data_IF_214200726291
#
_entry.id   IF_214200726291
#
_cell.length_a   1.000
_cell.length_b   1.000
_cell.length_c   1.000
_cell.angle_alpha   90.00
_cell.angle_beta   90.00
_cell.angle_gamma   90.00
#
_symmetry.space_group_name_H-M   'P 1'
#
loop_
_entity.id
_entity.type
_entity.pdbx_description
1 polymer ?
#
# COMPACT_ATOMS: atom_id res chain seq x y z
N UNK A 1 22.24 22.26 1.57
CA UNK A 1 20.84 21.87 1.14
C UNK A 1 20.92 20.39 -0.06
N UNK A 2 21.97 19.79 -0.52
CA UNK A 2 21.44 19.18 -1.41
C UNK A 2 21.70 17.72 -1.02
N UNK A 3 22.25 17.52 0.16
CA UNK A 3 22.43 16.35 1.07
C UNK A 3 21.15 15.72 1.56
N UNK A 4 20.46 16.94 2.36
CA UNK A 4 18.76 15.97 2.73
C UNK A 4 18.30 15.96 1.48
N UNK A 5 18.17 16.32 0.47
CA UNK A 5 17.01 15.75 -0.67
C UNK A 5 17.72 14.43 -1.45
N UNK A 6 19.27 14.51 -1.28
CA UNK A 6 19.83 13.22 -1.95
C UNK A 6 19.40 12.16 -1.06
N UNK A 7 19.57 12.14 0.34
CA UNK A 7 19.21 11.44 1.50
C UNK A 7 18.00 10.92 1.46
N UNK A 8 16.81 11.70 1.34
CA UNK A 8 15.75 11.39 1.55
C UNK A 8 15.47 10.17 -0.15
N UNK A 9 15.66 10.89 -1.29
CA UNK A 9 15.39 10.38 -2.48
C UNK A 9 15.87 8.59 -2.10
N UNK A 10 17.46 8.41 -1.86
CA UNK A 10 17.90 7.31 -0.91
C UNK A 10 16.74 6.53 -0.28
N UNK A 11 16.00 7.14 0.88
CA UNK A 11 15.39 6.40 1.90
C UNK A 11 13.87 6.05 0.87
N UNK A 12 13.36 6.88 0.09
CA UNK A 12 12.67 6.95 -0.91
C UNK A 12 12.43 5.24 -1.65
N UNK A 13 13.50 5.40 -2.36
CA UNK A 13 14.01 4.21 -3.21
C UNK A 13 13.78 2.68 -2.63
N UNK A 14 14.17 3.16 -1.17
CA UNK A 14 14.46 1.77 -0.26
C UNK A 14 12.98 1.06 0.24
N UNK A 15 12.26 2.40 0.42
CA UNK A 15 10.89 1.88 0.84
C UNK A 15 10.09 1.74 0.09
N UNK A 16 10.11 2.39 -1.58
CA UNK A 16 9.69 1.86 -2.68
C UNK A 16 10.16 0.12 -2.98
N UNK A 17 11.27 0.33 -2.47
CA UNK A 17 11.38 -1.70 -3.16
C UNK A 17 10.82 -2.43 -2.01
N UNK A 18 10.88 -2.13 -0.90
CA UNK A 18 10.07 -3.01 0.57
C UNK A 18 8.99 -3.15 -0.26
N UNK A 19 8.18 -2.08 -0.46
CA UNK A 19 6.66 -1.71 -1.25
C UNK A 19 6.03 -2.84 -1.79
N UNK A 20 7.36 -3.08 -2.86
CA UNK A 20 7.24 -3.79 -4.13
C UNK A 20 7.25 -5.48 -4.10
N UNK A 21 8.46 -5.42 -2.75
CA UNK A 21 8.79 -7.02 -2.64
C UNK A 21 7.64 -7.33 -1.28
N UNK A 22 7.05 -6.72 -1.01
CA UNK A 22 5.91 -7.04 -0.09
C UNK A 22 4.60 -7.98 -0.33
N UNK A 23 4.67 -7.74 -1.92
CA UNK A 23 3.38 -8.35 -2.75
C UNK A 23 4.22 -9.81 -2.88
N UNK A 24 5.59 -9.87 -2.95
CA UNK A 24 5.90 -11.51 -2.91
C UNK A 24 5.62 -12.39 -1.74
N UNK A 25 5.00 -11.58 -0.71
CA UNK A 25 5.18 -12.53 0.36
C UNK A 25 4.14 -13.24 0.38
N UNK A 26 4.12 -14.74 1.20
CA UNK A 26 3.07 -15.57 1.17
C UNK A 26 2.26 -15.36 2.54
N UNK A 27 2.54 -14.68 3.27
CA UNK A 27 1.53 -14.44 4.75
C UNK A 27 1.17 -12.63 4.44
N UNK A 28 0.39 -12.85 5.01
CA UNK A 28 -0.65 -11.49 5.22
C UNK A 28 0.01 -10.91 6.72
N UNK A 29 1.11 -11.71 7.17
CA UNK A 29 1.99 -10.55 8.22
C UNK A 29 3.05 -10.17 8.15
N UNK A 30 3.96 -11.33 6.42
CA UNK A 30 4.94 -10.63 6.15
C UNK A 30 4.58 -9.59 5.37
N UNK A 31 3.41 -9.51 4.50
CA UNK A 31 2.76 -8.52 3.60
C UNK A 31 3.11 -6.70 4.51
N UNK A 32 1.95 -6.97 5.60
CA UNK A 32 1.85 -6.23 6.46
C UNK A 32 3.30 -5.36 7.54
N UNK A 33 4.26 -5.97 7.87
CA UNK A 33 5.28 -5.74 7.93
C UNK A 33 6.39 -5.60 7.32
N UNK A 34 6.66 -5.51 5.96
CA UNK A 34 7.54 -4.76 5.08
C UNK A 34 6.44 -3.77 4.71
N UNK A 35 5.08 -3.63 4.51
CA UNK A 35 4.33 -2.35 4.21
C UNK A 35 4.42 -1.54 5.48
N UNK A 36 4.54 -1.40 6.64
CA UNK A 36 4.51 -0.86 7.79
C UNK A 36 6.26 -0.38 7.23
N UNK A 37 7.13 -0.89 7.16
CA UNK A 37 8.43 -0.98 7.39
C UNK A 37 8.63 0.48 6.02
N UNK A 38 7.77 0.22 4.90
CA UNK A 38 7.92 0.68 4.02
C UNK A 38 7.49 2.24 3.97
N UNK A 39 6.44 2.24 4.77
CA UNK A 39 5.46 2.95 5.10
C UNK A 39 6.34 4.23 6.10
N UNK A 40 6.69 3.78 7.13
CA UNK A 40 7.40 4.51 7.96
C UNK A 40 8.60 5.67 7.23
N UNK A 41 9.51 4.64 6.17
CA UNK A 41 10.14 5.48 5.57
C UNK A 41 9.80 6.27 4.47
N UNK A 42 8.78 6.42 3.83
CA UNK A 42 8.18 7.13 3.25
C UNK A 42 7.61 8.51 4.30
N UNK A 43 7.46 8.14 5.50
CA UNK A 43 6.79 9.18 6.16
C UNK A 43 8.09 10.08 6.23
N UNK A 44 9.33 9.37 6.61
CA UNK A 44 10.91 10.03 7.35
C UNK A 44 11.08 10.87 5.75
N UNK A 45 11.14 10.22 4.41
CA UNK A 45 11.58 10.88 3.04
C UNK A 45 10.28 12.33 3.40
N UNK A 46 9.13 11.87 3.61
CA UNK A 46 8.37 12.96 2.88
C UNK A 46 8.34 13.96 3.98
N UNK A 47 8.77 14.00 5.62
CA UNK A 47 9.21 14.98 6.50
C UNK A 47 10.45 15.35 5.70
N UNK A 48 11.52 14.51 5.52
CA UNK A 48 12.70 15.67 4.55
C UNK A 48 12.37 16.48 3.90
N UNK A 49 11.49 16.41 2.75
CA UNK A 49 10.88 17.12 1.43
C UNK A 49 10.33 18.28 2.18
N UNK A 50 9.80 18.40 2.78
CA UNK A 50 8.67 19.28 3.41
C UNK A 50 6.86 18.89 3.08
N UNK A 51 6.73 17.72 2.64
CA UNK A 51 5.06 17.30 1.78
C UNK A 51 4.55 16.84 3.41
N UNK A 52 4.23 17.56 4.26
CA UNK A 52 2.91 17.24 5.42
C UNK A 52 2.19 16.25 5.08
N UNK A 53 1.36 16.62 3.93
CA UNK A 53 0.07 16.09 3.50
C UNK A 53 0.61 14.25 3.49
N UNK A 54 1.18 14.54 2.65
CA UNK A 54 1.78 12.86 2.09
C UNK A 54 2.32 11.71 3.31
N UNK A 55 3.25 12.98 4.16
CA UNK A 55 3.75 12.14 5.59
C UNK A 55 2.29 11.69 6.46
N UNK A 56 1.19 12.57 6.83
CA UNK A 56 0.71 12.13 7.68
C UNK A 56 -0.22 11.04 7.05
N UNK A 57 -0.33 11.27 5.34
CA UNK A 57 -1.05 9.71 4.93
C UNK A 57 -0.19 8.44 5.11
N UNK A 58 1.45 8.84 5.23
CA UNK A 58 1.74 7.43 5.11
C UNK A 58 1.59 6.96 6.98
N UNK A 59 1.93 8.04 7.39
CA UNK A 59 1.83 7.65 9.33
C UNK A 59 0.68 7.58 9.32
N UNK A 60 -0.67 7.72 8.70
CA UNK A 60 -1.75 7.06 9.50
C UNK A 60 -1.83 5.63 8.79
N UNK A 61 -1.18 5.35 7.69
CA UNK A 61 -1.06 3.74 6.93
C UNK A 61 0.08 2.91 7.86
N UNK A 62 0.83 3.31 8.14
CA UNK A 62 1.85 2.64 9.01
C UNK A 62 0.83 2.31 10.28
N UNK A 63 0.48 3.08 11.20
CA UNK A 63 -0.32 2.66 11.93
C UNK A 63 -1.72 1.69 11.53
N UNK A 64 -2.30 1.99 10.68
CA UNK A 64 -2.97 1.01 10.91
C UNK A 64 -2.65 -0.46 10.35
N UNK A 65 -1.75 -0.66 9.66
CA UNK A 65 -0.38 -1.83 9.70
C UNK A 65 0.00 -2.57 11.09
N UNK A 66 -0.01 -1.62 12.04
CA UNK A 66 0.03 -2.28 13.22
C UNK A 66 -0.64 -2.85 13.45
N UNK A 67 -2.20 -2.35 13.74
CA UNK A 67 -3.68 -2.40 14.51
C UNK A 67 -3.86 -3.87 13.38
N UNK A 68 -3.68 -3.65 12.14
CA UNK A 68 -4.06 -5.11 11.28
C UNK A 68 -3.24 -6.70 12.19
N UNK A 69 -2.02 -5.84 12.48
CA UNK A 69 -0.97 -6.99 12.84
C UNK A 69 -1.59 -7.37 14.32
N UNK A 70 -2.00 -6.83 15.01
CA UNK A 70 -2.30 -6.74 16.68
C UNK A 70 -3.84 -7.35 16.32
N UNK A 71 -4.66 -6.87 15.79
CA UNK A 71 -5.59 -7.73 15.60
C UNK A 71 -5.64 -9.03 15.26
N UNK A 72 -4.79 -9.68 13.97
CA UNK A 72 -4.50 -10.72 14.00
C UNK A 72 -3.78 -11.74 14.92
N UNK A 73 -2.83 -11.07 15.52
CA UNK A 73 -2.35 -11.99 16.39
C UNK A 73 -3.39 -12.14 17.57
N UNK A 74 -4.64 -11.44 17.83
CA UNK A 74 -5.59 -11.73 18.75
C UNK A 74 -6.72 -12.74 18.21
N UNK A 75 -6.19 -13.50 17.11
CA UNK A 75 -7.90 -13.82 16.02
C UNK A 75 -8.78 -12.97 15.96
N UNK A 76 -8.79 -11.70 16.22
CA UNK A 76 -9.84 -10.97 16.13
C UNK A 76 -10.06 -10.37 14.75
N UNK A 77 -11.60 -9.92 13.90
CA UNK A 77 -11.54 -9.58 12.88
C UNK A 77 -11.24 -7.82 12.74
N UNK A 78 -10.07 -7.69 11.35
CA UNK A 78 -9.68 -6.15 11.08
C UNK A 78 -11.35 -5.58 10.47
N UNK A 79 -12.40 -6.17 10.42
CA UNK A 79 -13.00 -4.97 9.40
C UNK A 79 -14.15 -3.75 10.07
N UNK A 80 -14.10 -3.58 11.36
CA UNK A 80 -14.14 -2.68 12.58
C UNK A 80 -13.17 -1.50 12.11
N UNK A 81 -11.38 -1.80 12.24
CA UNK A 81 -10.14 -1.48 11.66
C UNK A 81 -10.55 -1.19 10.27
N UNK A 82 -10.56 -1.68 9.64
CA UNK A 82 -11.00 -1.05 8.33
C UNK A 82 -11.88 -0.53 8.21
N UNK A 83 -13.00 -0.29 8.71
CA UNK A 83 -14.38 0.88 8.10
C UNK A 83 -13.49 2.49 9.17
N UNK A 84 -13.08 2.02 9.91
CA UNK A 84 -12.42 3.10 10.75
C UNK A 84 -11.50 3.96 10.23
N UNK A 85 -10.51 3.13 9.20
CA UNK A 85 -9.26 3.84 8.68
C UNK A 85 -9.93 4.28 7.44
N UNK A 86 -10.88 3.37 6.86
CA UNK A 86 -11.47 4.22 5.45
C UNK A 86 -12.33 5.47 6.01
N UNK A 87 -12.75 5.82 6.69
CA UNK A 87 -13.82 6.56 7.33
C UNK A 87 -12.41 7.90 7.54
N UNK A 88 -11.46 7.53 8.05
CA UNK A 88 -10.48 8.43 8.38
C UNK A 88 -9.68 9.40 7.00
N UNK A 89 -9.64 8.03 6.05
CA UNK A 89 -8.81 8.73 4.86
C UNK A 89 -9.51 9.32 4.43
N UNK A 90 -11.49 8.72 4.37
CA UNK A 90 -11.96 9.79 3.10
C UNK A 90 -12.29 10.86 3.87
N UNK A 91 -12.09 11.08 5.25
CA UNK A 91 -12.44 12.45 6.00
C UNK A 91 -11.19 13.54 5.67
N UNK A 92 -9.52 12.59 5.58
CA UNK A 92 -8.21 13.39 5.37
C UNK A 92 -8.76 14.06 3.58
N UNK A 93 -8.85 13.28 2.94
CA UNK A 93 -8.72 13.17 1.82
C UNK A 93 -9.70 14.53 0.84
N UNK A 94 -11.24 14.47 1.84
CA UNK A 94 -12.03 15.66 1.64
C UNK A 94 -11.52 16.66 2.39
N UNK A 95 -10.70 16.92 3.41
CA UNK A 95 -10.00 18.07 3.92
C UNK A 95 -8.74 18.43 2.98
N UNK A 96 -8.18 17.55 2.38
CA UNK A 96 -7.04 18.17 1.08
C UNK A 96 -7.97 18.24 -0.08
N UNK A 97 -8.93 18.48 -0.22
CA UNK A 97 -9.63 17.98 -1.70
C UNK A 97 -8.42 18.91 -2.45
N UNK A 98 -8.10 18.10 -3.40
CA UNK A 98 -7.36 18.69 -4.74
C UNK A 98 -8.12 18.38 -6.17
N UNK A 99 -9.42 18.64 -6.35
CA UNK A 99 -10.45 18.58 -7.55
C UNK A 99 -11.00 16.65 -7.80
N UNK A 100 -11.30 16.67 -8.78
CA UNK A 100 -12.18 15.27 -9.04
C UNK A 100 -10.83 14.30 -8.97
N UNK A 101 -9.51 14.48 -9.23
CA UNK A 101 -8.31 14.14 -9.37
C UNK A 101 -8.30 13.00 -8.09
N UNK A 102 -8.41 14.08 -6.93
CA UNK A 102 -8.54 13.26 -6.02
C UNK A 102 -9.26 12.30 -5.23
N UNK A 103 -10.15 11.97 -5.97
CA UNK A 103 -11.32 10.64 -5.83
C UNK A 103 -10.09 9.55 -6.32
N UNK A 104 -9.25 9.42 -7.01
CA UNK A 104 -8.47 8.78 -7.57
C UNK A 104 -7.54 8.00 -5.85
N UNK A 105 -7.36 9.06 -5.63
CA UNK A 105 -6.35 8.94 -4.12
C UNK A 105 -6.88 8.09 -2.94
N UNK A 106 -7.76 9.02 -2.93
CA UNK A 106 -9.18 8.57 -1.85
C UNK A 106 -9.94 7.10 -2.11
N UNK A 107 -10.09 6.26 -3.22
CA UNK A 107 -10.53 5.45 -3.45
C UNK A 107 -9.47 4.62 -3.75
N UNK A 108 -7.95 4.86 -4.10
CA UNK A 108 -6.85 4.30 -3.93
C UNK A 108 -6.62 3.92 -2.95
N UNK A 109 -6.63 4.56 -1.49
CA UNK A 109 -6.27 4.41 -0.34
C UNK A 109 -7.18 3.66 0.34
N UNK A 110 -8.43 3.63 0.25
CA UNK A 110 -9.70 3.19 0.75
C UNK A 110 -9.68 1.22 0.39
N UNK A 111 -9.36 1.18 -0.80
CA UNK A 111 -9.00 -0.51 -1.67
C UNK A 111 -7.83 -0.92 -0.90
N UNK A 112 -6.71 -0.08 -0.79
CA UNK A 112 -5.58 -0.76 -0.23
C UNK A 112 -6.18 -0.86 1.42
N UNK A 113 -6.44 -0.18 1.86
CA UNK A 113 -7.26 -0.67 3.77
C UNK A 113 -7.64 -1.29 3.69
N UNK A 114 -8.62 -2.07 2.76
CA UNK A 114 -9.27 -3.21 2.80
C UNK A 114 -8.73 -3.98 2.08
N UNK A 115 -7.85 -4.12 1.47
CA UNK A 115 -6.91 -5.02 0.90
C UNK A 115 -5.74 -5.70 2.08
N UNK A 116 -4.67 -4.82 2.90
CA UNK A 116 -3.95 -4.82 3.48
C UNK A 116 -5.29 -5.32 5.22
N UNK A 117 -5.96 -5.48 5.31
CA UNK A 117 -7.15 -5.92 6.50
C UNK A 117 -7.45 -7.35 5.52
N UNK A 118 -7.31 -7.74 4.75
CA UNK A 118 -7.47 -9.32 4.60
C UNK A 118 -6.48 -10.32 4.89
N UNK A 119 -6.98 -11.26 5.89
CA UNK A 119 -6.01 -12.01 6.07
C UNK A 119 -5.59 -13.45 5.53
N UNK A 120 -6.12 -13.15 3.75
CA UNK A 120 -5.63 -13.99 2.77
C UNK A 120 -4.86 -13.16 1.54
N UNK A 121 -3.64 -13.89 1.36
CA UNK A 121 -2.80 -12.86 0.69
C UNK A 121 -2.56 -13.06 -0.91
N UNK A 122 -3.48 -13.77 -1.74
CA UNK A 122 -4.18 -14.04 -2.45
C UNK A 122 -4.97 -12.49 -2.97
N UNK A 123 -6.05 -12.56 -2.21
CA UNK A 123 -7.13 -11.47 -1.35
C UNK A 123 -6.26 -9.77 -1.66
N UNK A 124 -5.01 -10.04 -0.88
CA UNK A 124 -4.86 -8.90 -1.42
C UNK A 124 -3.78 -8.21 -2.57
N UNK A 125 -3.12 -9.06 -2.79
CA UNK A 125 -2.55 -8.97 -4.53
C UNK A 125 -3.75 -8.13 -5.27
N UNK A 126 -5.05 -9.24 -5.42
CA UNK A 126 -6.23 -9.25 -6.32
C UNK A 126 -6.52 -7.73 -5.58
N UNK A 127 -6.70 -7.06 -4.95
CA UNK A 127 -7.44 -5.88 -4.42
C UNK A 127 -6.89 -4.78 -4.32
N UNK A 128 -5.74 -5.01 -4.67
CA UNK A 128 -4.38 -3.59 -4.87
C UNK A 128 -4.22 -3.56 -6.51
N UNK A 129 -4.19 -4.37 -7.05
CA UNK A 129 -4.58 -4.52 -8.55
C UNK A 129 -4.80 -3.40 -9.40
N UNK A 130 -5.70 -3.40 -8.72
CA UNK A 130 -7.05 -1.92 -9.06
C UNK A 130 -6.45 -0.49 -8.57
N UNK A 131 -5.64 -0.32 -7.44
CA UNK A 131 -5.11 0.37 -6.86
C UNK A 131 -4.09 1.00 -7.55
N UNK A 132 -3.18 0.19 -8.32
CA UNK A 132 -1.70 0.81 -8.84
C UNK A 132 -2.45 1.74 -10.26
N UNK A 133 -3.01 1.54 -10.94
CA UNK A 133 -3.95 1.92 -11.93
C UNK A 133 -4.47 3.31 -10.88
N UNK A 134 -5.56 3.62 -10.38
CA UNK A 134 -5.93 4.69 -9.20
C UNK A 134 -4.63 5.55 -9.19
N UNK A 135 -3.60 5.27 -8.51
CA UNK A 135 -2.40 6.32 -8.08
C UNK A 135 -1.70 6.20 -9.63
N UNK A 136 -1.83 5.71 -10.04
CA UNK A 136 -1.34 6.22 -11.71
C UNK A 136 -1.73 7.19 -11.90
N UNK A 137 -2.84 7.23 -12.41
CA UNK A 137 -4.08 8.15 -12.72
C UNK A 137 -3.62 9.74 -12.08
N UNK A 138 -3.52 9.66 -10.94
CA UNK A 138 -3.07 10.71 -9.71
C UNK A 138 -1.78 10.73 -10.12
N UNK A 139 -0.86 9.92 -9.72
CA UNK A 139 0.79 10.47 -9.99
C UNK A 139 1.16 11.37 -11.21
N UNK A 140 0.50 10.47 -12.31
CA UNK A 140 0.30 11.22 -14.12
C UNK A 140 -0.29 12.86 -13.88
N UNK A 141 -1.58 12.94 -13.55
CA UNK A 141 -1.58 14.26 -13.24
C UNK A 141 -0.59 15.55 -12.96
N UNK A 142 -0.43 14.88 -11.50
CA UNK A 142 0.95 15.82 -10.83
C UNK A 142 2.03 15.36 -11.57
N UNK A 143 2.20 15.02 -12.73
CA UNK A 143 3.43 14.65 -13.17
C UNK A 143 4.46 14.20 -12.18
N UNK A 144 4.28 13.20 -11.01
CA UNK A 144 5.13 12.53 -10.08
C UNK A 144 5.80 11.29 -10.78
N UNK A 145 7.33 11.76 -11.32
CA UNK A 145 7.95 10.36 -11.95
C UNK A 145 8.29 9.30 -11.38
N UNK A 146 8.77 9.71 -9.91
CA UNK A 146 9.01 9.19 -8.59
C UNK A 146 7.71 8.26 -8.24
N UNK A 147 6.36 8.49 -8.06
CA UNK A 147 5.10 7.92 -7.75
C UNK A 147 4.43 7.09 -8.95
N UNK A 148 4.31 7.35 -9.81
CA UNK A 148 4.47 6.36 -11.62
C UNK A 148 5.05 5.32 -11.46
N UNK A 149 6.73 5.35 -11.21
CA UNK A 149 7.96 3.96 -11.15
C UNK A 149 7.18 3.11 -10.22
N UNK A 150 6.88 4.16 -8.63
CA UNK A 150 6.75 3.25 -7.68
C UNK A 150 5.55 2.34 -8.08
N UNK A 151 4.33 3.30 -8.61
CA UNK A 151 3.19 2.36 -8.82
C UNK A 151 3.22 1.20 -9.83
N UNK A 152 3.95 1.61 -11.05
CA UNK A 152 4.65 0.43 -12.11
C UNK A 152 5.47 -0.75 -11.77
N UNK A 153 6.08 -0.69 -10.62
CA UNK A 153 6.91 -1.74 -10.12
C UNK A 153 5.99 -2.43 -8.94
N UNK A 154 5.22 -1.70 -8.48
CA UNK A 154 4.37 -2.19 -7.13
C UNK A 154 3.23 -3.53 -8.22
N UNK A 155 2.65 -2.50 -9.69
CA UNK A 155 1.53 -3.81 -10.35
C UNK A 155 2.76 -4.85 -11.17
N UNK A 156 3.55 -4.60 -11.78
CA UNK A 156 4.50 -5.40 -12.17
C UNK A 156 4.89 -6.89 -10.86
N UNK A 157 5.02 -6.31 -9.86
CA UNK A 157 5.35 -7.15 -8.62
C UNK A 157 3.73 -7.94 -7.94
N UNK A 158 2.68 -7.01 -8.10
CA UNK A 158 1.66 -8.06 -8.03
C UNK A 158 1.53 -9.04 -8.76
N UNK A 159 1.40 -9.06 -9.94
CA UNK A 159 1.46 -9.82 -11.53
C UNK A 159 2.44 -11.02 -11.30
N UNK A 160 3.48 -10.62 -10.88
CA UNK A 160 4.42 -11.96 -10.69
C UNK A 160 4.06 -12.65 -9.53
N UNK A 161 3.38 -11.68 -8.33
CA UNK A 161 2.99 -12.60 -7.03
C UNK A 161 2.00 -13.52 -7.56
N UNK A 162 0.81 -12.80 -8.62
CA UNK A 162 0.18 -14.00 -8.29
C UNK A 162 0.24 -14.80 -9.59
N UNK A 163 0.89 -15.04 -10.79
CA UNK A 163 1.47 -15.54 -11.19
C UNK A 163 2.04 -16.60 -10.55
N UNK A 164 2.98 -16.49 -9.71
CA UNK A 164 4.23 -17.75 -8.91
C UNK A 164 3.37 -18.19 -7.78
N UNK A 165 2.80 -17.47 -7.17
CA UNK A 165 2.34 -17.90 -5.20
C UNK A 165 0.66 -18.69 -5.57
N UNK A 166 -0.40 -17.24 -6.18
CA UNK A 166 -1.43 -17.79 -5.96
C UNK A 166 -2.31 -18.61 -7.43
N UNK A 167 -1.74 -18.75 -8.70
CA UNK A 167 -2.38 -19.72 -9.91
C UNK A 167 -1.45 -21.31 -9.31
N UNK A 168 -0.36 -21.64 -9.10
CA UNK A 168 -0.15 -22.76 -8.54
C UNK A 168 -0.92 -23.31 -6.92
N UNK A 169 -1.15 -22.49 -6.41
CA UNK A 169 -1.93 -22.92 -5.10
C UNK A 169 -3.23 -23.18 -5.61
N UNK A 170 -3.92 -22.26 -6.57
CA UNK A 170 -5.37 -22.59 -7.16
C UNK A 170 -5.39 -23.96 -7.94
N UNK A 171 -4.71 -24.20 -9.03
CA UNK A 171 -4.19 -26.00 -9.44
C UNK A 171 -4.03 -26.91 -8.07
N UNK A 172 -3.63 -26.40 -7.50
CA UNK A 172 -3.12 -27.41 -6.69
C UNK A 172 -4.54 -28.15 -5.46
N UNK A 173 -5.49 -27.04 -5.27
CA UNK A 173 -6.55 -27.23 -4.60
C UNK A 173 -7.70 -27.70 -5.03
N UNK A 174 -7.62 -27.58 -7.13
CA UNK A 174 -8.26 -28.08 -7.98
C UNK A 174 -8.05 -29.69 -7.91
N UNK A 175 -6.73 -29.85 -7.62
CA UNK A 175 -6.12 -31.03 -8.15
C UNK A 175 -6.43 -32.21 -6.78
N UNK A 176 -6.65 -31.53 -5.69
CA UNK A 176 -7.20 -32.90 -4.87
C UNK A 176 -8.43 -32.59 -4.68
N UNK A 177 -9.69 -32.07 -5.03
CA UNK A 177 -10.68 -32.23 -5.17
C UNK A 177 -11.48 -33.33 -6.48
N UNK A 178 -10.49 -33.95 -7.28
CA UNK A 178 -10.56 -35.08 -8.07
C UNK A 178 -10.11 -36.06 -7.94
#
# INVERSE_FOLDING_TARGET
MDYIKITAQIIGVIAFMLSAISFQAKSFKMINVLKIISQILFTIQYLMLGAFTAMLMNMFSFLRGFVYIALENKNKSTKWAQLGFSITFIAMGIITWDGWIGVFAILGTVLQTIAFGNKNPAKIRIINLPTCFMWMVYNWHYRSVGGLLSDVFSLVSIIIGIIRLDIPEIKSKFKKKV
#
